data_IF_092389080591
#
_entry.id   IF_092389080591
#
_cell.length_a   1.000
_cell.length_b   1.000
_cell.length_c   1.000
_cell.angle_alpha   90.00
_cell.angle_beta   90.00
_cell.angle_gamma   90.00
#
_symmetry.space_group_name_H-M   'P 1'
#
loop_
_entity.id
_entity.type
_entity.pdbx_description
1 polymer ?
#
# COMPACT_ATOMS: atom_id res chain seq x y z
N UNK A 1 6.17 -5.31 34.69
CA UNK A 1 6.72 -6.17 33.81
C UNK A 1 7.93 -4.86 33.96
N UNK A 2 8.79 -5.48 34.26
CA UNK A 2 9.75 -3.95 34.11
C UNK A 2 10.60 -3.77 32.85
N UNK A 3 10.46 -2.80 31.97
CA UNK A 3 11.20 -2.37 31.15
C UNK A 3 12.86 -2.84 31.55
N UNK A 4 13.38 -3.37 30.66
CA UNK A 4 14.46 -4.09 30.50
C UNK A 4 15.38 -3.02 30.34
N UNK A 5 16.38 -2.35 30.78
CA UNK A 5 17.17 -1.02 30.68
C UNK A 5 18.19 -1.37 28.95
N UNK A 6 18.37 -2.74 28.81
CA UNK A 6 19.19 -3.14 27.93
C UNK A 6 19.36 -3.50 26.60
N UNK A 7 17.91 -2.55 25.94
CA UNK A 7 17.48 -2.68 24.36
C UNK A 7 17.98 -1.99 23.97
N UNK A 8 19.09 -2.30 23.29
CA UNK A 8 19.96 -1.29 22.34
C UNK A 8 18.63 -0.53 20.79
N UNK A 9 19.32 0.23 20.56
CA UNK A 9 19.00 0.72 19.04
C UNK A 9 19.23 -0.62 18.05
N UNK A 10 20.23 -0.66 17.90
CA UNK A 10 20.28 -1.89 16.52
C UNK A 10 19.60 -3.36 16.90
N UNK A 11 19.26 -3.63 18.17
CA UNK A 11 18.49 -4.71 18.55
C UNK A 11 16.72 -4.17 17.70
N UNK A 12 16.49 -3.06 18.28
CA UNK A 12 15.01 -2.31 18.15
C UNK A 12 15.17 -2.42 16.31
N UNK A 13 16.48 -1.98 15.94
CA UNK A 13 16.51 -1.87 14.21
C UNK A 13 16.28 -3.30 13.70
N UNK A 14 16.98 -4.04 14.08
CA UNK A 14 16.90 -5.90 13.71
C UNK A 14 15.76 -6.36 14.15
N UNK A 15 14.65 -5.68 14.92
CA UNK A 15 13.67 -6.13 15.41
C UNK A 15 12.28 -5.40 14.48
N UNK A 16 12.37 -4.74 14.13
CA UNK A 16 11.69 -3.56 13.38
C UNK A 16 11.61 -4.00 11.92
N UNK A 17 12.83 -4.41 11.49
CA UNK A 17 13.18 -4.81 9.91
C UNK A 17 11.96 -6.05 9.69
N UNK A 18 12.16 -7.04 10.60
CA UNK A 18 11.53 -8.06 10.43
C UNK A 18 9.84 -7.87 10.84
N UNK A 19 9.55 -7.08 11.71
CA UNK A 19 8.13 -6.55 11.76
C UNK A 19 7.43 -6.13 10.82
N UNK A 20 8.59 -4.64 9.88
CA UNK A 20 8.01 -4.48 8.76
C UNK A 20 7.64 -5.21 7.84
N UNK A 21 8.40 -6.09 7.60
CA UNK A 21 8.68 -7.06 6.36
C UNK A 21 7.40 -7.99 6.83
N UNK A 22 6.95 -8.32 7.97
CA UNK A 22 5.78 -9.42 8.18
C UNK A 22 4.54 -8.74 7.91
N UNK A 23 4.67 -7.16 8.43
CA UNK A 23 3.42 -6.50 8.40
C UNK A 23 3.16 -5.85 6.79
N UNK A 24 3.53 -5.80 6.27
CA UNK A 24 3.56 -5.37 4.89
C UNK A 24 3.13 -6.38 4.15
N UNK A 25 3.96 -7.57 4.63
CA UNK A 25 3.34 -9.46 3.83
C UNK A 25 2.03 -9.31 4.11
N UNK A 26 1.93 -9.24 5.04
CA UNK A 26 0.42 -9.97 6.14
C UNK A 26 -0.73 -8.65 5.24
N UNK A 27 -0.50 -6.90 4.95
CA UNK A 27 -1.51 -6.08 4.51
C UNK A 27 -1.25 -6.82 2.67
N UNK A 28 -0.45 -7.38 2.52
CA UNK A 28 -0.63 -7.82 0.34
C UNK A 28 -1.31 -8.84 0.45
N UNK A 29 -1.14 -9.82 1.16
CA UNK A 29 -1.67 -10.93 1.74
C UNK A 29 -3.15 -10.54 1.68
N UNK A 30 -3.25 -9.95 3.03
CA UNK A 30 -5.04 -9.88 2.89
C UNK A 30 -5.57 -9.05 1.93
N UNK A 31 -5.20 -7.64 1.54
CA UNK A 31 -5.75 -6.91 0.61
C UNK A 31 -5.83 -6.74 -0.72
N UNK A 32 -4.43 -8.23 -1.21
CA UNK A 32 -4.44 -7.82 -2.87
C UNK A 32 -4.45 -9.85 -2.80
N UNK A 33 -5.16 -9.78 -2.55
CA UNK A 33 -5.02 -11.97 -3.14
C UNK A 33 -5.24 -12.34 -4.32
N UNK A 34 -5.70 -11.85 -5.08
CA UNK A 34 -5.38 -11.71 -6.39
C UNK A 34 -4.14 -11.06 -7.00
N UNK A 35 -3.28 -10.62 -6.54
CA UNK A 35 -1.72 -10.59 -7.27
C UNK A 35 -0.96 -12.01 -7.22
N UNK A 36 -0.06 -12.24 -8.20
CA UNK A 36 1.06 -13.13 -7.88
C UNK A 36 1.44 -12.77 -6.85
N UNK A 37 2.05 -14.47 -6.61
CA UNK A 37 3.62 -14.09 -5.13
C UNK A 37 4.54 -12.96 -5.91
N UNK A 38 4.88 -12.79 -7.21
CA UNK A 38 5.97 -11.80 -7.45
C UNK A 38 5.39 -10.63 -7.42
N UNK A 39 4.45 -10.40 -7.84
CA UNK A 39 4.03 -9.14 -7.88
C UNK A 39 3.64 -8.51 -6.43
N UNK A 40 3.35 -9.27 -5.37
CA UNK A 40 3.43 -9.09 -4.01
C UNK A 40 4.44 -8.76 -3.66
N UNK A 41 5.57 -9.39 -3.86
CA UNK A 41 6.82 -9.25 -3.32
C UNK A 41 7.70 -7.68 -3.89
N UNK A 42 7.24 -7.68 -5.17
CA UNK A 42 7.11 -6.14 -5.52
C UNK A 42 7.29 -5.07 -4.72
N UNK A 43 5.33 -5.02 -4.81
CA UNK A 43 4.98 -3.92 -3.60
C UNK A 43 5.75 -4.20 -2.38
N UNK A 44 5.81 -5.49 -1.58
CA UNK A 44 6.30 -5.30 -0.27
C UNK A 44 7.68 -4.59 -0.33
N UNK A 45 8.37 -4.92 -1.62
CA UNK A 45 10.06 -4.46 -1.30
C UNK A 45 9.86 -2.67 -1.32
N UNK A 46 8.77 -2.52 -2.56
CA UNK A 46 8.09 -0.91 -2.21
C UNK A 46 7.67 -0.53 -1.05
N UNK A 47 7.38 -0.92 -0.56
CA UNK A 47 6.92 -0.53 0.70
C UNK A 47 7.45 -0.30 2.07
N UNK A 48 8.88 -0.88 1.90
CA UNK A 48 9.83 -1.31 2.89
C UNK A 48 11.55 -1.05 2.92
N UNK A 49 11.50 -0.72 1.70
CA UNK A 49 13.00 -0.51 1.13
C UNK A 49 13.52 1.43 1.50
N UNK A 50 14.26 1.43 1.82
CA UNK A 50 15.10 2.53 2.82
C UNK A 50 14.19 4.31 2.72
N UNK A 51 14.56 4.36 1.00
CA UNK A 51 13.85 5.07 0.62
C UNK A 51 12.00 5.82 1.05
N UNK A 52 11.34 4.87 1.57
CA UNK A 52 10.07 4.55 1.40
C UNK A 52 10.03 5.17 3.25
N UNK A 53 10.64 4.22 3.85
CA UNK A 53 10.94 4.21 5.11
C UNK A 53 11.49 5.77 5.84
N UNK A 54 12.86 6.26 4.89
CA UNK A 54 13.00 7.76 5.40
C UNK A 54 12.18 8.52 5.15
N UNK A 55 11.20 8.22 3.72
CA UNK A 55 10.05 9.05 3.66
C UNK A 55 9.16 9.55 5.04
N UNK A 56 8.64 8.57 5.42
CA UNK A 56 8.17 8.29 6.42
C UNK A 56 8.75 9.22 7.82
N UNK A 57 10.30 8.42 8.52
CA UNK A 57 10.65 9.30 8.97
C UNK A 57 10.84 11.04 9.09
N UNK A 58 10.98 11.13 7.53
CA UNK A 58 10.74 12.50 7.37
C UNK A 58 9.49 13.53 7.84
N UNK A 59 8.32 12.49 7.36
CA UNK A 59 6.61 13.11 7.36
C UNK A 59 6.84 13.45 9.07
N UNK A 60 7.95 12.68 10.28
CA UNK A 60 7.32 12.65 11.20
C UNK A 60 8.45 13.11 12.29
N UNK A 61 9.33 14.06 10.90
CA UNK A 61 10.43 15.21 11.66
C UNK A 61 11.62 13.97 12.56
N UNK A 62 11.73 13.39 12.27
CA UNK A 62 12.81 12.30 12.92
C UNK A 62 14.27 13.18 12.63
N UNK A 63 14.80 12.94 11.50
CA UNK A 63 15.52 14.41 11.32
C UNK A 63 15.94 15.46 12.10
N UNK A 64 14.52 16.27 13.15
CA UNK A 64 15.30 17.12 13.59
C UNK A 64 15.47 16.81 15.25
N UNK A 65 15.49 15.25 15.34
CA UNK A 65 15.29 15.02 16.75
C UNK A 65 16.81 13.35 16.84
N UNK A 66 16.66 13.08 16.08
CA UNK A 66 17.97 11.82 16.00
C UNK A 66 19.77 12.39 16.08
N UNK A 67 20.38 12.04 17.29
CA UNK A 67 21.18 12.43 17.45
C UNK A 67 22.27 11.71 17.11
N UNK A 68 22.52 11.93 16.20
CA UNK A 68 23.73 11.36 15.07
C UNK A 68 25.00 12.64 14.98
N UNK A 69 26.57 11.96 15.51
CA UNK A 69 27.50 12.83 14.42
C UNK A 69 27.92 13.42 13.46
N UNK A 70 28.23 14.65 13.35
CA UNK A 70 27.66 15.34 11.69
C UNK A 70 26.05 15.47 11.05
N UNK A 71 25.43 15.21 12.12
CA UNK A 71 23.73 15.75 11.35
C UNK A 71 23.77 16.91 10.51
N UNK A 72 24.40 18.02 11.07
CA UNK A 72 24.38 19.35 10.46
C UNK A 72 25.20 19.10 9.16
N UNK A 73 26.36 18.01 8.66
CA UNK A 73 26.54 18.03 8.01
C UNK A 73 26.13 17.08 6.76
N UNK A 74 25.54 16.37 7.16
CA UNK A 74 24.59 15.26 6.44
C UNK A 74 23.27 15.92 5.85
N UNK A 75 22.85 16.76 6.98
CA UNK A 75 21.70 17.81 6.32
C UNK A 75 22.00 18.79 4.94
N UNK A 76 23.15 19.13 5.27
CA UNK A 76 23.49 20.55 4.19
C UNK A 76 23.97 19.85 3.00
N UNK A 77 24.63 17.91 2.83
CA UNK A 77 24.68 17.44 1.80
C UNK A 77 23.38 16.92 1.30
N UNK A 78 22.27 17.11 1.85
CA UNK A 78 21.14 16.82 1.28
C UNK A 78 20.40 17.35 0.11
N UNK A 79 20.40 18.70 0.40
CA UNK A 79 19.88 19.99 -0.14
C UNK A 79 20.11 19.75 -2.10
N UNK A 80 20.43 18.49 -2.25
CA UNK A 80 19.93 18.25 -3.71
C UNK A 80 20.36 17.11 -4.82
N UNK A 81 20.61 16.02 -3.74
CA UNK A 81 21.25 14.30 -4.47
C UNK A 81 20.48 13.80 -3.94
N UNK A 82 20.25 13.44 -2.40
CA UNK A 82 20.11 12.79 -1.56
C UNK A 82 20.87 12.35 -1.00
N UNK A 83 21.01 12.63 0.49
CA UNK A 83 22.32 12.14 1.03
C UNK A 83 21.88 10.27 1.14
N UNK A 84 22.25 9.29 0.45
CA UNK A 84 21.85 7.86 0.28
C UNK A 84 22.82 7.43 2.03
N UNK A 85 23.04 7.59 2.57
CA UNK A 85 23.76 7.66 3.76
C UNK A 85 23.11 7.71 5.11
N UNK A 86 22.19 9.64 4.73
CA UNK A 86 21.24 9.66 5.44
C UNK A 86 20.10 9.45 5.59
N UNK A 87 19.31 8.66 4.41
CA UNK A 87 18.00 7.92 3.85
C UNK A 87 18.40 6.53 4.74
N UNK A 88 19.71 5.75 4.42
CA UNK A 88 19.79 4.19 5.58
C UNK A 88 19.80 5.22 7.11
N UNK A 89 20.24 5.84 7.05
CA UNK A 89 19.72 6.49 8.76
C UNK A 89 18.30 6.50 9.28
N UNK A 90 18.01 7.12 8.31
CA UNK A 90 16.38 7.56 8.96
C UNK A 90 15.20 6.33 8.42
N UNK A 91 15.62 5.61 7.52
CA UNK A 91 15.27 4.02 7.37
C UNK A 91 15.46 3.60 8.69
N UNK A 92 16.78 3.11 9.26
CA UNK A 92 16.82 2.45 10.44
C UNK A 92 16.39 2.85 11.17
N UNK A 93 16.24 4.23 11.68
CA UNK A 93 15.76 4.86 12.36
C UNK A 93 13.77 4.43 12.88
N UNK A 94 13.33 4.67 11.41
CA UNK A 94 11.81 4.06 11.46
C UNK A 94 12.09 2.82 11.84
N UNK A 95 12.74 2.18 11.28
CA UNK A 95 12.35 0.32 11.32
C UNK A 95 12.88 0.14 13.48
N UNK A 96 13.48 0.78 14.03
CA UNK A 96 13.65 0.92 15.62
C UNK A 96 12.44 2.08 15.96
N UNK A 97 11.87 2.80 15.88
CA UNK A 97 10.74 3.13 15.92
C UNK A 97 9.43 2.17 16.05
N UNK A 98 9.49 1.54 14.67
CA UNK A 98 8.46 0.37 14.38
C UNK A 98 8.31 -0.79 15.43
N UNK A 99 9.29 -1.42 16.02
CA UNK A 99 9.78 -2.43 16.90
C UNK A 99 9.32 -1.31 18.32
N UNK A 100 9.76 -0.46 18.75
CA UNK A 100 9.35 0.89 20.16
C UNK A 100 7.64 0.99 20.07
N UNK A 101 7.41 0.84 19.24
CA UNK A 101 5.55 0.87 19.11
C UNK A 101 4.99 -0.18 19.00
N UNK A 102 5.58 -1.89 18.52
CA UNK A 102 4.85 -3.42 19.18
C UNK A 102 5.10 -3.37 20.68
N UNK A 103 6.63 -3.23 20.76
CA UNK A 103 6.77 -3.38 22.25
C UNK A 103 5.92 -2.35 23.35
N UNK A 104 5.99 -1.28 23.17
CA UNK A 104 5.14 0.07 24.15
C UNK A 104 3.86 -0.55 24.44
N UNK A 105 3.28 -1.25 23.58
CA UNK A 105 1.51 -2.00 23.70
C UNK A 105 1.79 -3.30 23.83
N UNK A 106 2.48 -3.63 24.49
CA UNK A 106 2.45 -5.18 25.29
C UNK A 106 1.71 -6.64 24.00
N UNK A 107 0.87 -6.95 24.48
CA UNK A 107 -0.24 -7.71 23.42
C UNK A 107 -0.77 -7.20 22.20
N UNK A 108 -0.99 -5.61 22.90
CA UNK A 108 -1.70 -5.37 20.96
C UNK A 108 -0.89 -4.55 20.52
N UNK A 109 0.20 -4.65 20.61
CA UNK A 109 1.56 -3.53 19.89
C UNK A 109 1.64 -4.15 18.59
N UNK A 110 1.37 -5.41 18.19
CA UNK A 110 1.57 -6.11 16.77
C UNK A 110 0.21 -5.38 16.06
N UNK A 111 -1.12 -5.31 16.45
CA UNK A 111 -1.99 -5.08 15.71
C UNK A 111 -2.34 -3.29 16.05
N UNK A 112 -1.70 -2.56 16.87
CA UNK A 112 -1.34 -1.31 17.16
C UNK A 112 -0.68 -0.50 15.77
N UNK A 113 0.53 -1.10 15.41
CA UNK A 113 1.51 -1.18 14.26
C UNK A 113 1.16 -1.44 12.78
N UNK A 114 0.48 -2.83 12.44
CA UNK A 114 -0.47 -3.30 11.77
C UNK A 114 -1.14 -1.98 11.16
N UNK A 115 -2.13 -1.67 11.56
CA UNK A 115 -3.08 -0.06 11.59
C UNK A 115 -2.94 1.44 11.56
N UNK A 116 -1.31 1.13 12.00
CA UNK A 116 -0.48 2.55 11.87
C UNK A 116 0.22 2.21 10.59
N UNK A 117 1.01 1.65 10.38
CA UNK A 117 1.69 1.15 8.91
C UNK A 117 0.53 1.06 7.54
N UNK A 118 -0.67 0.53 8.09
CA UNK A 118 -1.59 0.17 7.24
C UNK A 118 -1.80 1.87 6.29
N UNK A 119 -2.32 2.94 7.34
CA UNK A 119 -2.56 3.82 7.46
C UNK A 119 -1.10 5.28 6.25
N UNK A 120 0.02 4.58 6.61
CA UNK A 120 1.15 4.92 5.54
C UNK A 120 1.55 4.53 4.43
N UNK A 121 1.19 3.75 4.46
CA UNK A 121 1.16 2.47 2.91
C UNK A 121 -0.08 2.64 1.71
N UNK A 122 -1.25 2.98 2.95
CA UNK A 122 -2.25 3.13 1.43
C UNK A 122 -2.35 4.25 0.67
N UNK A 123 -1.55 5.37 0.70
CA UNK A 123 -1.40 6.29 -0.30
C UNK A 123 -0.40 6.23 -1.10
N UNK A 124 1.00 5.21 -0.80
CA UNK A 124 1.48 4.84 -1.81
C UNK A 124 0.97 3.23 -2.72
N UNK A 125 0.38 2.83 -1.88
CA UNK A 125 0.00 1.32 -2.54
C UNK A 125 -1.23 1.41 -3.49
N UNK A 126 -1.91 2.69 -3.92
CA UNK A 126 -2.86 3.66 -4.38
C UNK A 126 -2.42 4.45 -5.56
N UNK A 127 -1.68 4.81 -5.14
CA UNK A 127 -0.62 5.68 -6.55
C UNK A 127 0.24 4.67 -7.39
N UNK A 128 0.67 3.14 -7.10
CA UNK A 128 1.08 2.37 -7.87
C UNK A 128 0.08 1.21 -8.36
N UNK A 129 -1.01 0.98 -7.90
CA UNK A 129 -2.34 -0.07 -8.16
C UNK A 129 -3.23 0.50 -9.11
N UNK A 130 -3.15 1.73 -8.83
CA UNK A 130 -4.61 2.17 -9.50
C UNK A 130 -3.94 3.07 -10.78
N UNK A 131 -4.47 2.20 -12.19
CA UNK A 131 -4.43 2.45 -13.26
C UNK A 131 -6.17 3.60 -13.50
N UNK A 132 -5.38 4.47 -13.38
CA UNK A 132 -6.43 5.28 -14.09
C UNK A 132 -6.86 5.00 -15.47
N UNK A 133 -6.05 4.44 -16.65
CA UNK A 133 -6.43 3.53 -18.03
C UNK A 133 -6.70 2.21 -18.20
N UNK A 134 -7.16 1.93 -17.30
CA UNK A 134 -7.33 0.23 -16.88
C UNK A 134 -8.39 -0.35 -17.61
N UNK A 135 -9.62 0.45 -17.67
CA UNK A 135 -11.14 -0.02 -18.56
C UNK A 135 -10.48 0.76 -20.00
N UNK A 136 -9.51 1.90 -20.60
CA UNK A 136 -9.21 1.71 -21.96
C UNK A 136 -8.04 0.42 -22.51
N UNK A 137 -7.48 0.13 -21.62
CA UNK A 137 -6.40 -0.83 -21.92
C UNK A 137 -7.04 -2.29 -21.65
N UNK A 138 -8.22 -2.71 -21.28
CA UNK A 138 -8.83 -3.45 -21.25
C UNK A 138 -9.76 -3.37 -22.61
N UNK A 139 -10.35 -3.11 -22.93
CA UNK A 139 -10.67 -2.35 -24.07
C UNK A 139 -9.95 -2.65 -25.60
N UNK A 140 -8.78 -2.52 -25.27
CA UNK A 140 -7.82 -2.56 -26.60
C UNK A 140 -7.66 -3.92 -26.12
N UNK A 141 -7.24 -4.32 -25.09
CA UNK A 141 -6.82 -6.17 -25.41
C UNK A 141 -8.39 -6.92 -25.71
N UNK A 142 -9.57 -6.99 -25.73
CA UNK A 142 -10.60 -7.94 -25.71
C UNK A 142 -10.87 -7.58 -27.16
N UNK A 143 -11.15 -6.17 -27.75
CA UNK A 143 -11.89 -5.77 -28.82
C UNK A 143 -10.95 -6.04 -29.52
N UNK A 144 -11.59 -6.78 -30.61
CA UNK A 144 -11.07 -7.29 -31.89
C UNK A 144 -12.14 -8.15 -32.67
N UNK A 145 -13.38 -7.86 -32.92
CA UNK A 145 -14.45 -8.34 -33.20
C UNK A 145 -15.83 -7.72 -33.53
N UNK A 146 -16.51 -8.36 -34.47
CA UNK A 146 -18.49 -7.71 -34.16
C UNK A 146 -18.93 -8.54 -33.34
N UNK A 147 -19.39 -7.65 -32.26
CA UNK A 147 -20.37 -8.05 -31.54
C UNK A 147 -19.93 -8.32 -29.71
N UNK A 148 -18.81 -7.67 -29.86
CA UNK A 148 -18.06 -7.62 -28.54
C UNK A 148 -18.25 -6.32 -27.75
N UNK A 149 -18.85 -6.70 -26.59
CA UNK A 149 -19.15 -5.18 -25.65
C UNK A 149 -18.49 -5.79 -24.15
N UNK A 150 -18.61 -4.50 -23.89
CA UNK A 150 -18.16 -4.65 -22.32
C UNK A 150 -18.82 -3.40 -21.65
N UNK A 151 -19.77 -4.33 -20.70
CA UNK A 151 -20.47 -3.50 -19.86
C UNK A 151 -20.58 -3.42 -18.25
N UNK A 152 -20.56 -1.80 -17.79
CA UNK A 152 -19.66 -1.75 -16.46
C UNK A 152 -21.12 -1.18 -15.59
N UNK A 153 -21.52 -1.88 -14.54
CA UNK A 153 -22.46 -2.07 -14.26
C UNK A 153 -22.18 -2.21 -12.22
N UNK A 154 -23.43 -0.93 -11.63
CA UNK A 154 -23.44 -1.27 -10.33
C UNK A 154 -23.72 -2.64 -10.21
N UNK A 155 -23.07 -3.83 -8.91
CA UNK A 155 -23.33 -4.76 -8.70
C UNK A 155 -23.70 -5.13 -7.13
N UNK A 156 -23.80 -3.74 -6.70
CA UNK A 156 -24.21 -4.06 -4.93
C UNK A 156 -24.40 -2.08 -4.73
N UNK A 157 -25.52 -1.78 -4.15
CA UNK A 157 -25.63 -0.07 -3.53
C UNK A 157 -24.30 0.40 -3.22
N UNK A 158 -24.40 1.78 -3.44
CA UNK A 158 -23.35 2.30 -3.06
C UNK A 158 -23.55 2.73 -1.37
N UNK A 159 -22.41 2.32 -0.94
CA UNK A 159 -22.50 2.97 0.76
C UNK A 159 -21.05 4.26 1.17
N UNK A 160 -22.61 4.66 1.99
CA UNK A 160 -22.29 5.54 3.10
C UNK A 160 -20.89 5.77 3.92
N UNK A 161 -19.85 6.02 3.81
CA UNK A 161 -18.61 5.39 5.01
C UNK A 161 -19.17 6.43 6.40
N UNK A 162 -18.81 5.54 7.73
CA UNK A 162 -19.20 6.25 8.79
C UNK A 162 -18.07 6.64 9.58
N UNK A 163 -18.23 7.33 10.58
CA UNK A 163 -16.84 7.88 11.33
C UNK A 163 -16.17 8.46 10.77
N UNK A 164 -14.95 8.57 10.97
CA UNK A 164 -13.85 9.53 10.69
C UNK A 164 -13.80 10.05 8.77
N UNK A 165 -14.58 8.87 8.00
CA UNK A 165 -14.92 9.19 6.70
C UNK A 165 -16.31 9.73 6.19
N UNK A 166 -17.19 10.31 7.39
CA UNK A 166 -17.92 10.93 6.95
C UNK A 166 -18.04 11.69 5.57
N UNK A 167 -18.31 11.39 4.67
CA UNK A 167 -19.42 12.27 3.84
C UNK A 167 -18.56 11.95 2.44
N UNK A 168 -17.76 10.38 2.54
CA UNK A 168 -17.45 9.03 1.42
C UNK A 168 -18.05 8.49 1.21
N UNK A 169 -18.63 8.18 -0.63
CA UNK A 169 -18.78 7.20 -0.74
C UNK A 169 -18.01 6.08 -1.23
N UNK A 170 -18.52 4.42 -1.26
CA UNK A 170 -17.80 3.58 -1.65
C UNK A 170 -18.88 3.00 -2.51
N UNK A 171 -18.36 3.09 -3.77
CA UNK A 171 -19.15 2.47 -5.06
C UNK A 171 -18.65 0.73 -5.59
N UNK A 172 -19.10 0.08 -6.16
CA UNK A 172 -19.26 -1.47 -6.63
C UNK A 172 -19.39 -1.16 -7.98
N UNK A 173 -18.43 -1.49 -9.00
CA UNK A 173 -18.87 -1.73 -10.17
C UNK A 173 -18.04 -2.99 -10.60
N UNK A 174 -18.87 -3.79 -11.66
CA UNK A 174 -18.24 -5.15 -12.42
C UNK A 174 -18.60 -4.45 -13.87
N UNK A 175 -17.63 -5.80 -14.04
CA UNK A 175 -17.32 -5.52 -15.78
C UNK A 175 -17.73 -6.69 -16.73
N UNK A 176 -18.76 -6.88 -17.27
CA UNK A 176 -19.54 -7.76 -18.01
C UNK A 176 -18.92 -8.18 -19.88
N UNK A 177 -18.68 -8.84 -19.96
CA UNK A 177 -18.41 -9.10 -21.08
C UNK A 177 -19.31 -10.45 -21.80
N UNK A 178 -19.52 -9.43 -23.31
CA UNK A 178 -20.66 -10.48 -24.40
C UNK A 178 -19.52 -10.19 -25.65
N UNK A 179 -19.56 -11.41 -25.75
CA UNK A 179 -18.73 -11.64 -27.48
C UNK A 179 -18.38 -13.23 -27.64
N UNK A 180 -17.80 -13.46 -28.45
CA UNK A 180 -17.30 -15.03 -29.00
C UNK A 180 -17.94 -16.22 -28.45
N UNK A 181 -19.72 -16.26 -27.85
CA UNK A 181 -20.82 -17.21 -27.84
C UNK A 181 -21.02 -17.10 -26.21
N UNK A 182 -19.96 -15.94 -25.74
CA UNK A 182 -20.43 -15.73 -24.37
C UNK A 182 -21.55 -14.34 -24.05
N UNK A 183 -22.39 -14.50 -23.21
CA UNK A 183 -23.18 -13.10 -23.00
C UNK A 183 -23.23 -13.42 -21.45
N UNK A 184 -22.84 -11.66 -21.28
CA UNK A 184 -22.82 -11.20 -19.97
C UNK A 184 -22.04 -12.07 -19.10
N UNK A 185 -20.80 -12.47 -19.51
CA UNK A 185 -19.56 -13.08 -18.94
C UNK A 185 -19.04 -11.93 -17.65
N UNK A 186 -19.67 -12.81 -16.56
CA UNK A 186 -18.44 -11.24 -15.20
C UNK A 186 -16.91 -12.19 -15.45
N UNK A 187 -16.37 -10.74 -15.66
CA UNK A 187 -14.85 -10.50 -15.98
C UNK A 187 -14.20 -10.05 -14.71
N UNK A 188 -14.76 -8.98 -14.01
CA UNK A 188 -13.84 -8.45 -12.91
C UNK A 188 -15.10 -7.63 -12.03
N UNK A 189 -14.53 -7.31 -11.03
CA UNK A 189 -15.50 -6.26 -9.83
C UNK A 189 -14.00 -5.43 -9.12
N UNK A 190 -14.56 -4.13 -8.47
CA UNK A 190 -13.82 -3.33 -8.26
C UNK A 190 -14.76 -2.17 -7.28
N UNK A 191 -13.91 -1.98 -6.16
CA UNK A 191 -14.22 -0.77 -5.03
C UNK A 191 -13.87 0.76 -5.34
N UNK A 192 -14.68 1.53 -5.47
CA UNK A 192 -13.82 3.03 -5.56
C UNK A 192 -14.52 4.17 -4.94
N UNK A 193 -14.31 4.98 -4.79
CA UNK A 193 -14.67 6.40 -3.71
C UNK A 193 -15.61 6.84 -4.89
N UNK A 194 -15.73 6.63 -6.38
CA UNK A 194 -16.90 6.87 -7.31
C UNK A 194 -16.57 5.78 -8.51
N UNK A 195 -17.69 6.06 -9.44
CA UNK A 195 -17.92 5.46 -10.08
C UNK A 195 -16.79 5.04 -11.25
N UNK A 196 -16.27 6.09 -11.67
CA UNK A 196 -14.78 5.95 -12.54
C UNK A 196 -13.32 4.64 -12.00
N UNK A 197 -13.14 5.21 -10.58
CA UNK A 197 -12.29 4.66 -9.79
C UNK A 197 -12.70 3.41 -9.93
N UNK A 198 -13.90 2.97 -9.18
CA UNK A 198 -14.24 0.98 -8.78
C UNK A 198 -14.43 0.57 -10.50
N UNK A 199 -14.80 1.45 -11.38
CA UNK A 199 -15.16 0.60 -12.69
C UNK A 199 -13.43 0.56 -13.42
N UNK A 200 -12.64 1.24 -12.93
CA UNK A 200 -11.01 1.06 -13.26
C UNK A 200 -10.47 0.59 -12.43
N UNK A 201 -10.91 -0.36 -10.99
CA UNK A 201 -10.43 -1.80 -10.39
C UNK A 201 -11.11 -3.18 -10.93
N UNK A 202 -12.28 -2.54 -11.53
CA UNK A 202 -13.26 -3.66 -12.10
C UNK A 202 -12.50 -4.24 -13.28
N UNK A 203 -11.67 -3.05 -14.31
CA UNK A 203 -11.04 -3.31 -15.07
C UNK A 203 -9.52 -4.17 -15.08
N UNK A 204 -9.41 -3.84 -14.19
CA UNK A 204 -7.51 -4.31 -13.54
C UNK A 204 -7.71 -5.51 -13.02
N UNK A 205 -8.67 -5.51 -12.31
CA UNK A 205 -9.19 -7.19 -11.74
C UNK A 205 -9.64 -8.15 -13.39
N UNK A 206 -10.41 -7.75 -13.85
CA UNK A 206 -10.65 -8.43 -15.33
C UNK A 206 -9.67 -8.61 -16.38
N UNK A 207 -8.41 -7.86 -15.98
CA UNK A 207 -6.91 -8.06 -16.93
C UNK A 207 -6.20 -8.97 -16.30
N UNK A 208 -6.14 -9.44 -14.71
CA UNK A 208 -5.38 -10.18 -13.85
C UNK A 208 -5.79 -11.32 -13.67
N UNK A 209 -6.81 -11.50 -13.43
CA UNK A 209 -7.98 -12.53 -12.38
C UNK A 209 -8.17 -13.82 -13.53
N UNK A 210 -7.46 -14.56 -12.95
CA UNK A 210 -8.20 -16.03 -13.25
C UNK A 210 -9.18 -16.12 -13.66
N UNK A 211 -9.75 -15.76 -14.67
CA UNK A 211 -11.45 -15.86 -15.00
C UNK A 211 -11.84 -17.30 -15.53
#
# INVERSE_FOLDING_TARGET
>A
IGINTSVTYDQLEFLGDAQIEHLASRLLYTRFPHLLAGQQSQLRELLVKNETLAEFARAYKFEERVQIPDVERMLRDSDGRGNKGFTKILADVFEAYVAAVVLSHGDEGFAVAEKWMTGLWAPKLMDVIYNPAAKAELQKKILSGPGVKLEYEPYKQSEELKGDLLGQNRHYIAVYFTGYGYTRRLLGKGEGRNKVEAGNWAATEAMHGEA
#
